data_IF_396333785464
#
_entry.id   IF_396333785464
#
_cell.length_a   1.000
_cell.length_b   1.000
_cell.length_c   1.000
_cell.angle_alpha   90.00
_cell.angle_beta   90.00
_cell.angle_gamma   90.00
#
_symmetry.space_group_name_H-M   'P 1'
#
loop_
_entity.id
_entity.type
_entity.pdbx_description
1 polymer ?
#
# COMPACT_ATOMS: atom_id res chain seq x y z
N UNK A 1 100.14 60.02 18.39
CA UNK A 1 99.72 61.12 18.48
C UNK A 1 97.67 61.01 18.16
N UNK A 2 97.21 61.45 19.17
CA UNK A 2 96.60 62.23 19.53
C UNK A 2 95.48 62.41 20.02
N UNK A 3 95.23 62.52 21.23
CA UNK A 3 94.06 63.12 21.43
C UNK A 3 92.72 62.74 21.34
N UNK A 4 91.96 62.53 21.87
CA UNK A 4 91.54 63.35 23.61
C UNK A 4 90.02 63.71 24.00
N UNK A 5 89.24 63.31 24.80
CA UNK A 5 88.91 63.71 25.61
C UNK A 5 87.52 64.07 25.16
N UNK A 6 86.67 64.11 26.21
CA UNK A 6 85.76 63.91 27.14
C UNK A 6 84.30 63.86 26.90
N UNK A 7 83.82 63.49 28.53
CA UNK A 7 82.67 63.58 28.82
C UNK A 7 81.42 64.21 28.95
N UNK A 8 80.02 63.55 28.64
CA UNK A 8 78.98 64.24 29.02
C UNK A 8 77.88 63.89 29.17
N UNK A 9 77.56 63.47 30.25
CA UNK A 9 76.00 63.87 31.19
C UNK A 9 74.98 62.98 30.25
N UNK A 10 74.21 62.44 31.70
CA UNK A 10 73.17 62.40 31.95
C UNK A 10 71.99 62.60 30.93
N UNK A 11 71.30 61.36 31.33
CA UNK A 11 69.71 61.94 31.55
C UNK A 11 69.05 60.46 31.81
N UNK A 12 68.83 60.52 32.73
CA UNK A 12 67.08 60.05 33.47
C UNK A 12 66.68 58.85 32.54
N UNK A 13 65.97 57.98 33.64
CA UNK A 13 65.12 57.02 32.73
C UNK A 13 63.83 56.96 32.19
N UNK A 14 63.54 56.25 30.97
CA UNK A 14 62.22 56.77 30.45
C UNK A 14 61.60 55.78 31.27
N UNK A 15 60.66 56.05 31.76
CA UNK A 15 59.14 55.22 32.34
C UNK A 15 59.02 54.57 31.05
N UNK A 16 59.09 53.12 31.43
CA UNK A 16 58.66 51.63 31.07
C UNK A 16 56.91 51.46 31.48
N UNK A 17 56.28 52.37 31.36
CA UNK A 17 54.66 51.93 31.47
C UNK A 17 54.70 50.71 30.60
N UNK A 18 54.06 49.75 31.48
CA UNK A 18 53.79 48.31 30.51
C UNK A 18 52.50 48.37 30.15
N UNK A 19 52.64 47.99 28.21
CA UNK A 19 51.75 48.10 27.80
C UNK A 19 49.97 47.35 28.62
N UNK A 20 49.08 48.15 27.95
CA UNK A 20 47.89 47.34 29.05
C UNK A 20 47.27 46.29 28.29
N UNK A 21 47.43 45.07 28.86
CA UNK A 21 46.85 44.15 28.60
C UNK A 21 45.31 43.93 27.99
N UNK A 22 45.65 44.22 26.70
CA UNK A 22 43.89 43.93 25.74
C UNK A 22 43.93 42.32 25.71
N UNK A 23 43.35 41.94 27.42
CA UNK A 23 42.74 40.80 27.05
C UNK A 23 41.51 40.92 25.99
N UNK A 24 41.02 40.12 25.53
CA UNK A 24 40.16 39.92 24.90
C UNK A 24 39.14 39.44 25.36
N UNK A 25 38.05 40.52 25.22
CA UNK A 25 36.42 40.21 26.31
C UNK A 25 36.33 38.92 25.35
N UNK A 26 35.97 37.59 26.11
CA UNK A 26 35.15 36.75 25.60
C UNK A 26 33.74 36.62 25.59
N UNK A 27 33.61 37.02 24.47
CA UNK A 27 32.07 36.98 23.80
C UNK A 27 30.97 35.95 24.53
N UNK A 28 31.22 35.78 25.86
CA UNK A 28 30.42 35.34 26.17
C UNK A 28 28.56 34.90 25.94
N UNK A 29 28.17 34.78 25.02
CA UNK A 29 27.37 35.00 24.07
C UNK A 29 26.36 33.58 24.72
N UNK A 30 25.84 33.71 25.65
CA UNK A 30 24.66 32.12 25.75
C UNK A 30 24.90 31.67 25.04
N UNK A 31 25.30 30.27 24.61
CA UNK A 31 25.65 29.20 23.50
C UNK A 31 23.79 28.52 24.54
N UNK A 32 22.93 28.87 23.87
CA UNK A 32 21.22 28.20 23.55
C UNK A 32 21.93 26.87 23.50
N UNK A 33 20.97 25.54 24.80
CA UNK A 33 21.18 24.48 24.46
C UNK A 33 20.99 24.16 23.80
N UNK A 34 21.51 23.01 22.79
CA UNK A 34 20.58 22.24 21.55
C UNK A 34 19.80 21.87 21.48
N UNK A 35 18.50 22.18 21.36
CA UNK A 35 17.75 21.56 21.50
C UNK A 35 18.08 20.03 20.92
N UNK A 36 17.57 18.68 21.35
CA UNK A 36 18.16 17.53 21.04
C UNK A 36 16.87 16.92 20.16
N UNK A 37 17.15 17.12 18.99
CA UNK A 37 16.03 16.25 18.09
C UNK A 37 15.53 14.88 18.28
N UNK A 38 14.66 14.45 18.60
CA UNK A 38 14.18 13.13 18.88
C UNK A 38 13.13 12.79 17.83
N UNK A 39 13.26 11.56 17.06
CA UNK A 39 12.81 10.81 15.89
C UNK A 39 11.40 10.50 16.20
N UNK A 40 10.68 10.71 15.20
CA UNK A 40 9.39 10.50 15.04
C UNK A 40 8.89 9.11 15.09
N UNK A 41 7.22 9.29 16.11
CA UNK A 41 6.29 7.54 16.06
C UNK A 41 6.09 7.15 15.16
N UNK A 42 6.21 6.22 14.42
CA UNK A 42 5.43 6.13 13.13
C UNK A 42 4.35 5.35 13.70
N UNK A 43 3.08 5.42 13.21
CA UNK A 43 1.93 4.51 13.39
C UNK A 43 1.04 4.30 12.22
N UNK A 44 0.20 3.28 11.65
CA UNK A 44 -0.48 2.79 10.81
C UNK A 44 -2.02 2.30 11.32
N UNK A 45 -2.82 3.06 10.92
CA UNK A 45 -4.28 2.66 11.46
C UNK A 45 -4.60 2.43 9.75
N UNK A 46 -5.77 1.02 9.81
CA UNK A 46 -6.32 0.93 8.76
C UNK A 46 -7.39 -0.07 8.65
N UNK A 47 -8.12 -1.25 7.99
CA UNK A 47 -9.60 -1.56 7.88
C UNK A 47 -9.22 -2.82 9.23
N UNK A 48 -9.88 -3.28 10.27
CA UNK A 48 -10.28 -4.33 10.73
C UNK A 48 -10.21 -5.42 10.26
N UNK A 49 -9.68 -6.55 10.69
CA UNK A 49 -9.77 -7.63 9.81
C UNK A 49 -9.52 -8.24 8.19
N UNK A 50 -10.01 -9.24 7.96
CA UNK A 50 -9.93 -9.39 6.38
C UNK A 50 -10.53 -8.73 5.27
N UNK A 51 -9.98 -7.94 4.73
CA UNK A 51 -10.64 -7.51 3.15
C UNK A 51 -10.98 -8.45 1.97
N UNK A 52 -11.80 -8.30 1.03
CA UNK A 52 -11.86 -8.59 -0.32
C UNK A 52 -10.85 -8.42 -1.24
N UNK A 53 -10.33 -9.37 -1.90
CA UNK A 53 -9.55 -9.18 -2.79
C UNK A 53 -10.30 -8.14 -4.19
N UNK A 54 -9.21 -7.38 -3.93
CA UNK A 54 -9.51 -6.21 -5.31
C UNK A 54 -10.72 -5.31 -4.55
N UNK A 55 -10.74 -5.52 -2.97
CA UNK A 55 -11.37 -3.83 -2.57
C UNK A 55 -10.89 -3.00 -2.49
N UNK A 56 -10.83 -1.46 -2.52
CA UNK A 56 -10.19 -0.15 -2.08
C UNK A 56 -9.72 -0.40 -0.92
N UNK A 57 -8.53 -0.33 -0.63
CA UNK A 57 -8.31 -0.26 1.12
C UNK A 57 -7.48 1.28 1.21
N UNK A 58 -7.90 1.86 2.53
CA UNK A 58 -7.20 3.12 2.42
C UNK A 58 -6.28 2.97 4.00
N UNK A 59 -5.34 3.11 3.92
CA UNK A 59 -4.25 3.33 5.24
C UNK A 59 -3.67 4.50 5.32
N UNK A 60 -3.57 4.88 6.71
CA UNK A 60 -3.92 6.42 7.52
C UNK A 60 -2.66 6.13 8.62
N UNK A 61 -1.51 7.04 8.58
CA UNK A 61 -0.74 7.18 9.33
C UNK A 61 -0.70 8.69 10.35
N UNK A 62 -2.20 9.30 10.28
CA UNK A 62 -2.06 10.62 10.65
C UNK A 62 -2.16 10.59 12.29
N UNK A 63 -2.13 9.09 12.72
CA UNK A 63 -1.71 8.93 14.33
C UNK A 63 -0.08 8.77 14.28
N UNK A 64 0.62 9.23 13.50
CA UNK A 64 2.17 9.22 13.34
C UNK A 64 2.68 10.75 14.51
N UNK A 65 3.23 10.91 15.24
CA UNK A 65 3.55 12.34 16.26
C UNK A 65 5.08 12.34 16.52
N UNK A 66 5.68 13.43 16.71
CA UNK A 66 6.68 14.07 16.91
C UNK A 66 6.65 14.78 18.31
N UNK A 67 7.76 14.30 18.98
CA UNK A 67 7.85 15.21 20.56
C UNK A 67 8.28 16.13 19.89
N UNK A 68 9.34 16.79 19.22
CA UNK A 68 9.71 18.34 18.78
C UNK A 68 8.68 18.89 18.47
N UNK A 69 7.26 18.44 17.93
CA UNK A 69 6.54 19.24 16.70
C UNK A 69 6.68 19.11 15.78
N UNK A 70 7.95 19.05 15.00
CA UNK A 70 8.30 18.78 13.84
C UNK A 70 7.26 18.60 12.67
N UNK A 71 7.63 18.67 11.34
CA UNK A 71 6.79 18.34 10.43
C UNK A 71 7.00 17.13 9.67
N UNK A 72 6.39 16.16 9.82
CA UNK A 72 6.08 14.65 9.45
C UNK A 72 6.09 14.75 7.88
N UNK A 73 6.81 14.12 6.89
CA UNK A 73 6.59 13.20 6.16
C UNK A 73 6.78 12.04 6.17
N UNK A 74 6.13 11.34 4.77
CA UNK A 74 5.67 10.05 4.94
C UNK A 74 6.06 8.97 3.52
N UNK A 75 6.84 8.05 3.79
CA UNK A 75 6.77 7.37 2.68
C UNK A 75 6.52 5.81 2.85
N UNK A 76 5.20 5.63 1.75
CA UNK A 76 4.86 3.83 1.79
C UNK A 76 5.34 2.87 1.15
N UNK A 77 5.65 1.66 1.47
CA UNK A 77 6.42 0.83 0.41
C UNK A 77 4.94 -0.18 0.40
N UNK A 78 5.17 -1.23 -0.44
CA UNK A 78 4.75 -2.44 -0.42
C UNK A 78 5.63 -3.86 -0.18
N UNK A 79 5.16 -4.44 0.02
CA UNK A 79 6.62 -5.62 -0.24
C UNK A 79 6.50 -6.28 -2.20
N UNK A 80 5.40 -6.06 -2.40
CA UNK A 80 4.88 -6.73 -3.69
C UNK A 80 5.38 -5.61 -5.12
N UNK A 81 5.88 -4.70 -4.49
CA UNK A 81 6.29 -3.47 -5.38
C UNK A 81 4.88 -2.92 -6.09
N UNK A 82 3.45 -3.07 -5.27
CA UNK A 82 2.32 -2.55 -5.88
C UNK A 82 2.61 -0.85 -5.39
N UNK A 83 2.17 -0.32 -6.79
CA UNK A 83 1.91 1.28 -6.45
C UNK A 83 0.97 1.48 -5.72
N UNK A 84 1.20 1.90 -4.22
CA UNK A 84 0.11 2.99 -3.69
C UNK A 84 0.32 4.38 -3.80
N UNK A 85 -1.06 4.69 -4.01
CA UNK A 85 -1.31 6.17 -4.75
C UNK A 85 -1.42 6.90 -3.07
N UNK A 86 -0.74 7.89 -3.37
CA UNK A 86 -0.18 8.72 -2.38
C UNK A 86 0.88 8.48 -1.70
N UNK A 87 2.01 8.26 -1.87
CA UNK A 87 3.36 7.59 -1.28
C UNK A 87 3.75 8.95 -0.36
N UNK A 88 3.78 9.69 -0.78
CA UNK A 88 4.23 11.09 0.33
C UNK A 88 2.97 11.54 0.94
N UNK A 89 2.19 10.76 1.12
CA UNK A 89 0.72 11.66 1.81
C UNK A 89 0.43 10.60 3.16
N UNK A 90 0.13 11.49 4.33
CA UNK A 90 -0.55 10.76 5.23
C UNK A 90 -1.54 9.95 5.21
N UNK A 91 -2.25 9.59 4.34
CA UNK A 91 -3.41 8.81 4.03
C UNK A 91 -3.14 8.17 2.42
N UNK A 92 -3.18 6.67 2.10
CA UNK A 92 -3.03 6.38 0.87
C UNK A 92 -4.04 5.47 1.38
N UNK A 93 -4.33 5.04 -0.58
CA UNK A 93 -5.58 4.12 -0.98
C UNK A 93 -4.68 3.54 -1.67
N UNK A 94 -4.98 2.27 -2.32
CA UNK A 94 -4.96 0.78 -3.39
C UNK A 94 -6.35 0.09 -2.98
N UNK A 95 -5.91 -0.45 -4.35
CA UNK A 95 -6.80 -1.93 -4.16
C UNK A 95 -6.07 -3.47 -4.13
N UNK A 96 -6.77 -4.35 -3.07
CA UNK A 96 -6.04 -5.22 -2.17
C UNK A 96 -5.91 -6.28 -3.29
N UNK A 97 -4.37 -7.06 -3.62
CA UNK A 97 -4.80 -7.87 -4.90
C UNK A 97 -5.76 -9.04 -4.78
N UNK A 98 -5.51 -8.99 -6.02
CA UNK A 98 -6.30 -10.17 -6.79
C UNK A 98 -5.92 -11.51 -6.64
N UNK A 99 -6.62 -12.34 -5.53
CA UNK A 99 -5.99 -13.79 -5.45
C UNK A 99 -6.41 -15.01 -5.03
N UNK A 100 -6.62 -15.63 -5.52
CA UNK A 100 -7.41 -17.24 -5.52
C UNK A 100 -7.17 -17.89 -4.41
N UNK A 101 -5.95 -17.76 -3.45
CA UNK A 101 -6.10 -17.97 -1.95
C UNK A 101 -6.22 -16.57 -0.89
N UNK A 102 -6.17 -17.00 0.15
CA UNK A 102 -6.41 -16.21 1.14
C UNK A 102 -4.92 -15.87 1.17
N UNK A 103 -4.33 -14.42 1.36
CA UNK A 103 -3.17 -13.94 1.55
C UNK A 103 -3.14 -12.72 2.28
N UNK A 104 -1.48 -12.57 3.14
CA UNK A 104 -0.76 -11.13 3.88
C UNK A 104 -0.16 -10.59 3.06
N UNK A 105 -0.45 -9.51 3.28
CA UNK A 105 0.56 -8.69 2.39
C UNK A 105 1.19 -7.57 3.09
N UNK A 106 2.21 -7.00 3.94
CA UNK A 106 2.40 -6.34 4.40
C UNK A 106 3.20 -5.05 3.84
N UNK A 107 2.52 -3.70 4.52
CA UNK A 107 2.57 -2.68 3.66
C UNK A 107 4.08 -1.36 5.04
N UNK A 108 4.52 -1.14 4.40
CA UNK A 108 5.48 -0.72 4.90
C UNK A 108 5.44 0.98 5.21
N UNK A 109 5.69 1.53 6.16
CA UNK A 109 5.84 3.07 6.28
C UNK A 109 6.80 3.64 6.76
N UNK A 110 7.27 4.55 6.25
CA UNK A 110 8.86 5.38 6.75
C UNK A 110 8.28 6.90 7.18
N UNK A 111 8.48 7.09 8.46
CA UNK A 111 7.67 8.72 8.63
C UNK A 111 9.23 9.17 9.19
N UNK A 112 9.38 10.56 8.57
CA UNK A 112 10.59 11.35 8.91
C UNK A 112 10.03 12.92 9.14
N UNK A 113 11.09 13.26 10.39
CA UNK A 113 10.92 15.14 10.78
C UNK A 113 11.83 16.04 9.73
N UNK A 114 12.47 14.94 8.82
CA UNK A 114 13.40 15.91 7.89
C UNK A 114 15.36 15.63 8.18
N UNK A 115 15.32 14.97 9.75
CA UNK A 115 16.42 14.63 10.38
C UNK A 115 16.66 13.20 10.49
N UNK A 116 15.79 12.74 11.30
CA UNK A 116 15.60 11.47 11.59
C UNK A 116 14.43 10.74 11.52
N UNK A 117 14.28 9.57 11.42
CA UNK A 117 13.11 8.59 10.90
C UNK A 117 12.43 7.28 11.67
N UNK A 118 11.68 7.31 11.52
CA UNK A 118 10.57 5.93 12.22
C UNK A 118 10.30 5.19 10.94
N UNK A 119 10.18 3.36 11.63
CA UNK A 119 9.51 2.59 10.56
C UNK A 119 8.40 1.87 11.84
N UNK A 120 7.38 1.65 10.82
CA UNK A 120 6.72 0.98 10.79
C UNK A 120 5.56 -0.05 9.86
N UNK A 121 5.21 -1.76 10.33
CA UNK A 121 4.03 -2.10 9.23
C UNK A 121 3.15 -2.66 9.34
N UNK A 122 2.24 -2.25 8.79
CA UNK A 122 0.55 -2.84 8.57
C UNK A 122 0.66 -4.26 7.96
N UNK A 123 0.11 -5.10 8.25
CA UNK A 123 -0.20 -6.94 8.03
C UNK A 123 -1.34 -6.58 7.05
N UNK A 124 -2.36 -6.52 6.12
CA UNK A 124 -3.10 -6.67 5.36
C UNK A 124 -3.07 -7.75 4.80
N UNK A 125 -4.90 -8.47 5.65
CA UNK A 125 -5.40 -9.93 5.16
C UNK A 125 -6.30 -9.61 4.52
N UNK A 126 -6.24 -10.34 2.85
CA UNK A 126 -6.56 -10.64 1.87
C UNK A 126 -7.39 -11.53 1.73
N UNK A 127 -8.83 -11.89 1.86
CA UNK A 127 -9.59 -12.92 1.25
C UNK A 127 -9.23 -13.50 -0.12
N UNK A 128 -9.33 -14.78 -0.37
CA UNK A 128 -9.31 -15.40 -1.63
C UNK A 128 -10.39 -14.96 -2.37
N UNK A 129 -10.22 -14.69 -3.34
CA UNK A 129 -11.04 -13.97 -4.31
C UNK A 129 -12.45 -14.99 -4.40
N UNK A 130 -13.19 -14.70 -3.77
CA UNK A 130 -14.43 -15.06 -4.56
C UNK A 130 -14.45 -15.74 -5.60
N UNK A 131 -14.59 -17.10 -5.81
CA UNK A 131 -14.73 -17.74 -7.22
C UNK A 131 -16.32 -16.94 -7.24
N UNK A 132 -16.70 -16.08 -8.32
CA UNK A 132 -18.30 -15.62 -8.92
C UNK A 132 -18.91 -16.94 -8.75
N UNK A 133 -19.62 -17.53 -7.88
CA UNK A 133 -20.78 -18.41 -8.16
C UNK A 133 -21.67 -17.42 -9.10
N UNK A 134 -20.95 -17.40 -10.59
CA UNK A 134 -22.03 -16.68 -11.45
C UNK A 134 -23.19 -17.27 -11.72
N UNK A 135 -23.81 -16.85 -10.87
CA UNK A 135 -25.17 -17.03 -11.27
C UNK A 135 -25.90 -16.67 -12.25
N UNK A 136 -25.63 -17.14 -13.22
CA UNK A 136 -25.69 -17.14 -14.73
C UNK A 136 -24.55 -17.41 -15.45
N UNK A 137 -23.64 -17.66 -15.24
CA UNK A 137 -22.59 -17.97 -16.11
C UNK A 137 -22.24 -19.76 -16.20
N UNK A 138 -22.10 -20.53 -17.16
CA UNK A 138 -21.96 -21.79 -18.22
C UNK A 138 -21.22 -22.84 -17.11
N UNK A 139 -20.44 -22.02 -16.30
CA UNK A 139 -18.84 -23.06 -15.59
C UNK A 139 -19.21 -24.22 -14.51
N UNK A 140 -20.66 -24.06 -14.20
CA UNK A 140 -21.27 -24.93 -12.87
C UNK A 140 -22.36 -25.86 -13.39
N UNK A 141 -23.00 -26.03 -14.25
CA UNK A 141 -23.33 -26.93 -14.81
C UNK A 141 -22.85 -27.76 -16.13
N UNK A 142 -23.33 -29.09 -15.88
CA UNK A 142 -22.47 -30.32 -16.61
C UNK A 142 -22.99 -29.95 -17.95
N UNK A 143 -21.85 -30.13 -18.81
CA UNK A 143 -21.73 -29.51 -19.96
C UNK A 143 -22.55 -30.66 -20.81
N UNK A 144 -23.69 -30.12 -21.80
CA UNK A 144 -24.66 -31.18 -22.48
C UNK A 144 -24.30 -32.03 -23.20
N UNK A 145 -24.35 -33.29 -23.52
CA UNK A 145 -23.87 -34.57 -24.29
C UNK A 145 -25.41 -35.47 -24.65
N UNK A 146 -24.84 -35.24 -25.77
CA UNK A 146 -26.15 -36.25 -26.70
C UNK A 146 -26.65 -37.81 -25.78
N UNK A 147 -25.71 -38.01 -25.44
CA UNK A 147 -25.66 -39.67 -24.83
C UNK A 147 -26.07 -39.92 -23.41
N UNK A 148 -25.97 -38.33 -22.33
CA UNK A 148 -26.85 -38.50 -21.19
C UNK A 148 -28.27 -38.49 -21.24
N UNK A 149 -28.77 -38.98 -20.01
CA UNK A 149 -30.20 -38.68 -19.79
C UNK A 149 -30.50 -37.46 -19.01
N UNK A 150 -31.92 -36.42 -19.44
CA UNK A 150 -31.86 -35.66 -18.70
C UNK A 150 -33.53 -35.73 -17.86
N UNK A 151 -33.78 -35.40 -17.02
CA UNK A 151 -35.43 -35.38 -16.04
C UNK A 151 -35.53 -33.78 -16.28
N UNK A 152 -37.04 -33.35 -16.09
CA UNK A 152 -37.89 -32.29 -16.05
C UNK A 152 -36.63 -31.53 -15.11
N UNK A 153 -36.69 -30.08 -15.63
CA UNK A 153 -35.66 -29.13 -14.36
C UNK A 153 -34.21 -29.41 -14.32
N UNK A 154 -33.53 -30.35 -14.91
CA UNK A 154 -31.96 -30.76 -15.42
C UNK A 154 -31.28 -29.06 -16.18
N UNK A 155 -30.71 -28.91 -15.64
CA UNK A 155 -30.06 -27.45 -16.12
C UNK A 155 -28.70 -28.17 -16.75
N UNK A 156 -28.36 -27.74 -17.80
CA UNK A 156 -26.85 -27.91 -18.62
C UNK A 156 -26.54 -26.70 -19.44
N UNK A 157 -25.39 -26.64 -19.52
CA UNK A 157 -24.37 -25.99 -20.10
C UNK A 157 -24.28 -26.25 -21.90
N UNK A 158 -24.66 -25.17 -22.64
CA UNK A 158 -24.66 -25.97 -24.20
C UNK A 158 -23.90 -24.26 -25.02
N UNK A 159 -22.98 -24.45 -25.81
CA UNK A 159 -22.35 -22.85 -26.16
C UNK A 159 -22.33 -21.83 -25.08
N UNK A 160 -21.90 -22.03 -24.15
CA UNK A 160 -21.83 -20.92 -23.28
C UNK A 160 -23.17 -20.50 -22.96
N UNK A 161 -24.33 -21.05 -22.39
CA UNK A 161 -25.93 -20.90 -22.52
C UNK A 161 -25.81 -21.79 -21.42
N UNK A 162 -26.99 -21.43 -21.06
CA UNK A 162 -27.51 -22.64 -20.14
C UNK A 162 -29.41 -22.66 -20.10
N UNK A 163 -29.43 -24.45 -19.90
CA UNK A 163 -30.92 -24.51 -20.53
C UNK A 163 -31.23 -25.78 -19.89
N UNK A 164 -32.90 -25.24 -19.33
CA UNK A 164 -33.52 -26.36 -18.27
C UNK A 164 -34.50 -27.10 -19.29
N UNK A 165 -33.82 -28.44 -18.65
CA UNK A 165 -34.74 -29.35 -19.75
C UNK A 165 -36.45 -29.01 -18.91
N UNK A 166 -37.27 -28.72 -20.12
CA UNK A 166 -38.31 -28.89 -20.11
C UNK A 166 -39.41 -29.92 -18.58
N UNK A 167 -40.93 -29.47 -18.37
CA UNK A 167 -41.67 -30.59 -17.93
C UNK A 167 -42.46 -31.42 -18.71
N UNK A 168 -42.90 -32.25 -17.95
CA UNK A 168 -43.94 -33.02 -18.82
C UNK A 168 -44.99 -32.11 -19.53
N UNK A 169 -45.36 -32.23 -20.87
CA UNK A 169 -45.22 -33.75 -22.05
C UNK A 169 -43.99 -32.96 -22.80
N UNK A 170 -43.09 -32.34 -22.09
CA UNK A 170 -41.33 -32.10 -23.40
C UNK A 170 -40.13 -32.84 -22.88
N UNK A 171 -40.18 -33.09 -21.29
CA UNK A 171 -38.89 -34.03 -20.44
C UNK A 171 -38.28 -35.11 -21.74
N UNK A 172 -39.27 -35.57 -21.97
CA UNK A 172 -38.53 -36.52 -22.96
C UNK A 172 -38.42 -36.58 -24.08
N UNK A 173 -38.34 -34.94 -24.48
CA UNK A 173 -37.42 -34.77 -25.79
C UNK A 173 -36.04 -34.23 -25.70
N UNK A 174 -35.85 -33.93 -24.28
CA UNK A 174 -34.42 -33.71 -23.77
C UNK A 174 -33.50 -34.48 -24.39
N UNK A 175 -33.89 -35.96 -24.27
CA UNK A 175 -33.75 -37.21 -24.02
C UNK A 175 -33.68 -37.48 -25.77
N UNK A 176 -33.91 -36.80 -26.91
CA UNK A 176 -33.93 -37.59 -27.97
C UNK A 176 -33.28 -36.85 -29.42
N UNK A 177 -33.66 -37.18 -30.37
CA UNK A 177 -32.27 -36.99 -31.68
C UNK A 177 -31.51 -35.62 -31.33
N UNK A 178 -30.28 -35.78 -31.14
CA UNK A 178 -29.63 -34.70 -30.66
C UNK A 178 -29.61 -33.10 -31.75
N UNK A 179 -29.71 -33.74 -33.35
CA UNK A 179 -29.87 -32.59 -33.69
C UNK A 179 -30.94 -31.52 -34.31
N UNK A 180 -32.16 -32.47 -33.61
CA UNK A 180 -33.48 -31.65 -33.54
C UNK A 180 -33.70 -30.78 -31.86
N UNK A 181 -32.97 -31.34 -31.23
CA UNK A 181 -33.28 -31.09 -29.39
C UNK A 181 -32.20 -30.57 -28.39
N UNK A 182 -30.71 -30.54 -29.25
CA UNK A 182 -29.40 -29.67 -28.91
C UNK A 182 -30.21 -28.78 -28.61
N UNK A 183 -29.99 -28.21 -27.21
CA UNK A 183 -30.40 -27.00 -26.23
C UNK A 183 -29.88 -25.75 -26.98
N UNK A 184 -29.91 -24.81 -27.58
CA UNK A 184 -29.47 -23.44 -28.26
C UNK A 184 -28.95 -23.80 -29.67
N UNK A 185 -29.50 -25.08 -30.10
CA UNK A 185 -28.65 -25.43 -31.41
C UNK A 185 -29.47 -26.23 -32.21
N UNK A 186 -30.24 -27.38 -31.67
CA UNK A 186 -30.93 -27.90 -32.42
C UNK A 186 -32.17 -27.10 -33.09
N UNK A 187 -32.89 -28.07 -34.19
CA UNK A 187 -33.77 -27.31 -35.13
C UNK A 187 -34.94 -27.32 -34.10
N UNK A 188 -35.45 -27.78 -33.35
CA UNK A 188 -36.49 -27.32 -32.19
C UNK A 188 -36.37 -27.93 -30.81
N UNK A 189 -35.40 -27.08 -30.26
CA UNK A 189 -34.50 -27.03 -29.01
C UNK A 189 -35.84 -26.44 -28.08
N UNK A 190 -35.95 -25.37 -28.77
CA UNK A 190 -37.23 -24.48 -27.59
C UNK A 190 -38.38 -25.34 -27.26
N UNK A 191 -38.45 -26.35 -28.05
CA UNK A 191 -39.64 -27.27 -27.35
C UNK A 191 -39.42 -27.86 -25.78
N UNK A 192 -37.95 -28.39 -26.04
CA UNK A 192 -37.88 -29.43 -25.24
C UNK A 192 -36.94 -28.34 -23.90
N UNK A 193 -36.40 -27.33 -24.17
CA UNK A 193 -35.56 -26.30 -23.75
C UNK A 193 -35.75 -25.27 -23.39
N UNK A 194 -35.96 -24.76 -21.88
CA UNK A 194 -36.21 -23.15 -21.69
C UNK A 194 -34.58 -22.59 -21.91
N UNK A 195 -34.36 -21.68 -22.19
CA UNK A 195 -32.90 -20.51 -21.96
C UNK A 195 -33.06 -20.05 -20.76
N UNK A 196 -32.39 -20.13 -20.32
CA UNK A 196 -32.06 -19.39 -18.56
C UNK A 196 -31.45 -18.51 -18.58
#
# INVERSE_FOLDING_TARGET
DGSAVTPGEDKTPADTTPPADTTPAEDTTPVEPATVNHAPVAQIAGPIGAVEAGAQVSLSAEGSTDADGNKLTYTWRSQDGQTVTGQDKAVVTFKAPESATAQQYEIGLTVSDGELTSTTSYLLNVKAKAESKDEGTSGSYAAWSANSKYNAGDIVNNHGKLFQCKPFPYSGWCNNAPAYYEPGAGLAWADAWTAL
#
